data_IF_104634157753
#
_entry.id   IF_104634157753
#
_cell.length_a   1.000
_cell.length_b   1.000
_cell.length_c   1.000
_cell.angle_alpha   90.00
_cell.angle_beta   90.00
_cell.angle_gamma   90.00
#
_symmetry.space_group_name_H-M   'P 1'
#
loop_
_entity.id
_entity.type
_entity.pdbx_description
1 polymer ?
#
# COMPACT_ATOMS: atom_id res chain seq x y z
N UNK A 1 -74.27 -22.62 -18.55
CA UNK A 1 -74.03 -24.24 -18.04
C UNK A 1 -72.70 -24.90 -18.66
N UNK A 2 -71.15 -24.35 -18.40
CA UNK A 2 -70.34 -25.07 -19.27
C UNK A 2 -69.40 -25.91 -17.91
N UNK A 3 -68.85 -27.01 -18.00
CA UNK A 3 -68.61 -27.89 -17.15
C UNK A 3 -67.53 -28.17 -16.87
N UNK A 4 -67.20 -27.69 -16.08
CA UNK A 4 -65.20 -27.75 -15.63
C UNK A 4 -64.79 -29.32 -14.81
N UNK A 5 -64.10 -30.13 -15.25
CA UNK A 5 -63.43 -31.11 -14.67
C UNK A 5 -62.50 -30.99 -13.54
N UNK A 6 -62.78 -31.35 -12.27
CA UNK A 6 -61.60 -31.84 -11.28
C UNK A 6 -60.56 -32.56 -11.65
N UNK A 7 -59.05 -32.38 -12.14
CA UNK A 7 -58.21 -33.09 -12.23
C UNK A 7 -57.93 -32.90 -10.58
N UNK A 8 -57.42 -33.95 -10.02
CA UNK A 8 -56.79 -34.08 -8.69
C UNK A 8 -55.88 -35.50 -9.33
N UNK A 9 -54.68 -35.01 -8.77
CA UNK A 9 -53.30 -35.76 -9.05
C UNK A 9 -52.11 -36.01 -8.15
N UNK A 10 -52.42 -37.03 -7.60
CA UNK A 10 -50.75 -37.58 -6.87
C UNK A 10 -50.53 -37.08 -5.09
N UNK A 11 -50.41 -37.43 -4.44
CA UNK A 11 -50.04 -37.25 -3.23
C UNK A 11 -49.25 -38.67 -2.62
N UNK A 12 -48.78 -39.48 -3.96
CA UNK A 12 -47.73 -40.35 -3.85
C UNK A 12 -46.27 -40.22 -3.87
N UNK A 13 -45.89 -39.08 -4.28
CA UNK A 13 -44.30 -38.67 -4.19
C UNK A 13 -44.08 -38.01 -3.28
N UNK A 14 -44.49 -37.78 -2.14
CA UNK A 14 -44.33 -36.47 -1.27
C UNK A 14 -43.60 -38.22 -0.10
N UNK A 15 -44.12 -38.87 -0.15
CA UNK A 15 -43.59 -40.18 1.23
C UNK A 15 -42.58 -40.97 0.55
N UNK A 16 -41.76 -40.95 -0.96
CA UNK A 16 -41.05 -41.33 -1.07
C UNK A 16 -39.28 -41.36 -1.03
N UNK A 17 -39.30 -39.80 -0.84
CA UNK A 17 -38.13 -38.95 -0.58
C UNK A 17 -37.71 -38.87 0.73
N UNK A 18 -38.60 -38.85 1.47
CA UNK A 18 -38.18 -38.98 3.26
C UNK A 18 -37.80 -40.60 3.68
N UNK A 19 -37.93 -41.40 3.12
CA UNK A 19 -36.83 -42.80 3.70
C UNK A 19 -35.20 -42.97 2.73
N UNK A 20 -34.68 -41.96 2.29
CA UNK A 20 -33.87 -42.33 1.87
C UNK A 20 -32.24 -41.60 2.95
N UNK A 21 -33.25 -40.69 3.64
CA UNK A 21 -32.17 -40.03 4.67
C UNK A 21 -31.71 -40.58 6.06
N UNK A 22 -32.47 -41.52 6.34
CA UNK A 22 -32.56 -42.51 7.32
C UNK A 22 -31.09 -43.13 7.77
N UNK A 23 -30.28 -43.59 6.68
CA UNK A 23 -29.78 -44.65 6.92
C UNK A 23 -28.42 -44.68 6.38
N UNK A 24 -27.74 -43.59 6.50
CA UNK A 24 -26.19 -43.25 6.57
C UNK A 24 -25.38 -42.42 7.85
N UNK A 25 -26.16 -42.18 9.07
CA UNK A 25 -25.72 -42.49 10.31
C UNK A 25 -25.35 -43.77 11.20
N UNK A 26 -24.62 -44.30 11.23
CA UNK A 26 -24.01 -45.00 12.69
C UNK A 26 -22.90 -46.28 12.65
N UNK A 27 -21.79 -46.35 13.14
CA UNK A 27 -21.11 -47.15 13.47
C UNK A 27 -20.00 -47.43 12.58
N UNK A 28 -18.43 -47.45 13.44
CA UNK A 28 -17.82 -47.65 14.49
C UNK A 28 -16.43 -46.61 14.67
N UNK A 29 -16.47 -46.25 15.73
CA UNK A 29 -15.08 -46.28 16.21
C UNK A 29 -14.38 -46.82 17.13
N UNK A 30 -13.21 -47.54 17.67
CA UNK A 30 -12.04 -46.23 18.21
C UNK A 30 -10.28 -46.61 17.96
N UNK A 31 -9.65 -45.95 18.88
CA UNK A 31 -8.19 -46.15 19.32
C UNK A 31 -6.72 -45.67 18.20
N UNK A 32 -6.33 -45.05 18.92
CA UNK A 32 -5.29 -44.92 19.78
C UNK A 32 -4.67 -43.71 20.07
N UNK A 33 -3.73 -42.86 21.06
CA UNK A 33 -3.44 -42.26 21.57
C UNK A 33 -1.93 -42.01 21.46
N UNK A 34 -1.11 -41.10 21.20
CA UNK A 34 0.51 -41.17 22.21
C UNK A 34 0.56 -40.23 20.90
N UNK A 35 1.52 -38.85 21.03
CA UNK A 35 2.02 -38.49 22.26
C UNK A 35 2.27 -37.03 22.73
N UNK A 36 2.05 -36.67 23.80
CA UNK A 36 2.72 -35.53 24.43
C UNK A 36 4.44 -35.46 24.19
N UNK A 37 4.85 -33.98 23.56
CA UNK A 37 6.12 -33.74 23.95
C UNK A 37 6.41 -32.44 24.66
N UNK A 38 5.98 -32.01 25.51
CA UNK A 38 6.70 -31.03 26.20
C UNK A 38 7.78 -30.56 25.65
N UNK A 39 8.67 -29.82 25.59
CA UNK A 39 9.99 -29.33 25.12
C UNK A 39 10.03 -27.89 25.59
N UNK A 40 10.99 -27.72 27.22
CA UNK A 40 10.94 -26.29 28.00
C UNK A 40 12.06 -25.81 26.98
N UNK A 41 11.67 -24.17 27.34
CA UNK A 41 12.71 -23.86 27.08
C UNK A 41 13.83 -23.82 26.81
N UNK A 42 14.55 -22.23 25.71
CA UNK A 42 15.44 -21.79 25.89
C UNK A 42 15.67 -19.97 25.32
N UNK A 43 15.77 -19.36 25.81
CA UNK A 43 15.67 -18.00 24.94
C UNK A 43 16.96 -18.16 24.46
N UNK A 44 17.39 -17.37 22.81
CA UNK A 44 18.78 -17.51 22.94
C UNK A 44 19.20 -16.46 22.18
N UNK A 45 19.35 -14.69 22.66
CA UNK A 45 19.62 -13.67 21.97
C UNK A 45 20.97 -14.23 21.13
N UNK A 46 21.18 -13.53 20.01
CA UNK A 46 22.40 -13.84 19.21
C UNK A 46 22.38 -12.63 18.51
N UNK A 47 23.09 -11.31 19.11
CA UNK A 47 23.93 -10.24 18.61
C UNK A 47 25.13 -11.04 17.22
N UNK A 48 25.15 -10.62 15.87
CA UNK A 48 26.37 -10.84 15.58
C UNK A 48 27.52 -9.66 16.09
N UNK A 49 29.07 -10.20 15.91
CA UNK A 49 29.85 -8.94 16.05
C UNK A 49 30.37 -8.29 15.18
N UNK A 50 30.82 -7.38 14.86
CA UNK A 50 31.76 -6.38 14.43
C UNK A 50 32.70 -7.22 14.13
N UNK A 51 33.35 -6.87 12.86
CA UNK A 51 34.57 -6.78 12.43
C UNK A 51 35.03 -5.79 11.47
N UNK A 52 36.02 -4.81 11.28
CA UNK A 52 36.62 -4.44 10.17
C UNK A 52 37.31 -5.11 9.50
N UNK A 53 37.58 -4.56 8.40
CA UNK A 53 38.60 -4.96 7.46
C UNK A 53 38.77 -3.68 6.14
N UNK A 54 39.59 -3.16 6.82
CA UNK A 54 40.67 -1.80 5.94
C UNK A 54 41.24 -2.88 5.04
N UNK A 55 41.57 -2.71 3.76
CA UNK A 55 42.37 -3.57 2.87
C UNK A 55 42.76 -2.51 1.68
N UNK A 56 44.01 -2.05 1.92
CA UNK A 56 45.25 -0.63 0.78
C UNK A 56 45.31 -1.70 -0.16
N UNK A 57 44.99 -1.69 -1.70
CA UNK A 57 45.87 -2.03 -2.62
C UNK A 57 47.01 -1.41 -3.27
N UNK A 58 47.82 -1.97 -3.39
CA UNK A 58 48.53 -1.16 -4.43
C UNK A 58 49.00 -1.07 -5.97
N UNK A 59 50.15 0.03 -6.38
CA UNK A 59 50.27 0.14 -7.48
C UNK A 59 50.72 -0.91 -8.24
N UNK A 60 50.67 -1.29 -9.51
CA UNK A 60 51.44 -2.19 -10.51
C UNK A 60 51.55 -1.01 -12.16
N UNK A 61 53.11 -0.92 -11.98
CA UNK A 61 53.41 -0.89 -13.23
C UNK A 61 53.76 -1.92 -14.13
N UNK A 62 53.82 -1.20 -15.71
CA UNK A 62 54.53 -2.29 -16.63
C UNK A 62 56.26 -1.62 -17.57
N UNK A 63 57.11 -2.78 -17.06
CA UNK A 63 58.07 -2.69 -17.68
C UNK A 63 58.17 -3.01 -19.29
N UNK A 64 59.07 -2.20 -20.22
CA UNK A 64 59.03 -2.80 -21.65
C UNK A 64 60.57 -2.07 -22.03
N UNK A 65 61.57 -3.22 -22.52
CA UNK A 65 62.67 -3.46 -23.08
C UNK A 65 63.20 -2.39 -24.40
N UNK A 66 64.19 -2.01 -24.26
CA UNK A 66 65.41 -1.83 -25.29
C UNK A 66 66.07 -2.76 -25.72
N UNK A 67 66.44 -2.58 -27.21
CA UNK A 67 67.85 -1.89 -27.32
C UNK A 67 68.00 -1.79 -28.75
N UNK A 68 69.17 -1.40 -29.53
CA UNK A 68 69.56 -1.65 -30.72
C UNK A 68 69.49 -0.68 -32.00
N UNK A 69 70.10 0.49 -32.55
CA UNK A 69 71.81 0.39 -32.67
C UNK A 69 72.09 1.64 -33.96
N UNK A 70 72.68 2.18 -33.87
CA UNK A 70 73.52 2.48 -35.15
C UNK A 70 74.05 4.39 -35.30
N UNK A 71 74.98 4.42 -35.33
CA UNK A 71 75.70 5.49 -35.38
C UNK A 71 75.80 7.13 -36.45
N UNK A 72 76.46 8.10 -35.65
CA UNK A 72 76.88 9.41 -35.98
C UNK A 72 77.39 10.06 -37.55
N UNK A 73 76.59 11.54 -37.78
CA UNK A 73 78.01 12.17 -37.73
C UNK A 73 77.68 13.77 -37.94
N UNK A 74 77.97 14.24 -37.13
CA UNK A 74 78.37 15.69 -37.47
C UNK A 74 78.06 16.47 -37.84
N UNK A 75 77.42 17.47 -36.99
CA UNK A 75 77.62 19.11 -37.28
C UNK A 75 76.94 20.17 -36.03
N UNK A 76 78.05 20.66 -36.32
CA UNK A 76 78.50 21.90 -35.20
C UNK A 76 77.57 22.96 -35.11
N UNK A 77 76.64 23.43 -33.96
CA UNK A 77 75.58 24.16 -33.65
C UNK A 77 76.27 24.81 -32.19
N UNK A 78 77.20 25.67 -31.99
CA UNK A 78 77.14 26.59 -30.97
C UNK A 78 76.04 26.36 -29.93
N UNK A 79 76.90 26.44 -28.40
CA UNK A 79 76.66 26.17 -27.20
C UNK A 79 76.60 28.10 -27.10
N UNK A 80 75.16 28.79 -27.17
CA UNK A 80 75.03 29.85 -25.72
C UNK A 80 75.20 29.06 -24.30
N UNK A 81 76.33 29.36 -23.62
CA UNK A 81 76.57 29.50 -22.47
C UNK A 81 75.74 29.79 -22.12
N UNK A 82 74.51 29.56 -21.26
CA UNK A 82 73.79 30.17 -21.06
C UNK A 82 73.99 30.16 -19.14
N UNK A 83 74.47 31.62 -18.56
CA UNK A 83 75.25 31.52 -17.29
C UNK A 83 73.46 31.72 -17.05
N UNK A 84 73.86 30.48 -15.44
CA UNK A 84 73.10 30.05 -14.22
C UNK A 84 73.08 31.32 -13.89
N UNK A 85 72.53 32.71 -14.14
CA UNK A 85 72.69 33.96 -13.42
C UNK A 85 71.40 33.54 -12.08
N UNK A 86 71.96 33.27 -11.00
CA UNK A 86 70.99 32.54 -9.87
C UNK A 86 70.20 34.19 -9.21
N UNK A 87 69.30 34.16 -10.28
CA UNK A 87 67.84 35.34 -9.91
C UNK A 87 67.80 35.13 -8.43
N UNK A 88 68.66 35.97 -7.60
CA UNK A 88 68.15 35.85 -6.77
C UNK A 88 66.48 36.27 -6.66
N UNK A 89 65.74 35.69 -6.26
CA UNK A 89 64.18 36.28 -6.68
C UNK A 89 64.05 37.13 -5.29
N UNK A 90 63.83 38.42 -5.86
CA UNK A 90 63.47 39.68 -5.19
C UNK A 90 62.29 39.71 -4.59
N UNK A 91 62.89 39.48 -2.83
CA UNK A 91 61.47 38.80 -2.12
C UNK A 91 60.67 40.43 -1.71
N UNK A 92 59.81 40.77 -2.89
CA UNK A 92 58.89 41.74 -2.69
C UNK A 92 58.44 41.32 -1.58
N UNK A 93 57.50 41.51 -0.53
CA UNK A 93 56.46 40.78 0.35
C UNK A 93 55.44 41.54 -0.70
N UNK A 94 54.97 40.00 -0.66
CA UNK A 94 53.54 39.75 -1.35
C UNK A 94 52.49 40.71 0.36
N UNK A 95 52.11 41.72 -0.34
CA UNK A 95 51.07 42.12 0.34
C UNK A 95 49.91 41.35 0.80
N UNK A 96 49.88 41.00 1.55
CA UNK A 96 48.83 39.74 1.84
C UNK A 96 47.67 40.51 2.09
N UNK A 97 46.48 40.49 1.74
CA UNK A 97 44.97 41.08 1.52
C UNK A 97 44.87 40.51 2.58
N UNK A 98 44.96 40.82 3.74
CA UNK A 98 43.91 40.14 5.51
C UNK A 98 42.78 40.45 4.92
N UNK A 99 41.91 41.12 4.36
CA UNK A 99 40.85 41.71 4.10
C UNK A 99 40.11 40.60 3.12
N UNK A 100 40.79 39.89 2.26
CA UNK A 100 40.55 38.77 1.53
C UNK A 100 40.41 37.78 1.93
N UNK A 101 41.18 37.03 2.78
CA UNK A 101 41.29 36.18 3.20
C UNK A 101 40.54 35.89 4.25
N UNK A 102 40.44 37.03 5.41
CA UNK A 102 38.96 36.82 5.82
C UNK A 102 37.70 36.54 5.60
N UNK A 103 37.35 37.53 4.35
CA UNK A 103 35.83 37.15 3.87
C UNK A 103 35.84 35.65 3.24
N UNK A 104 37.16 35.63 2.38
CA UNK A 104 37.15 33.85 2.63
C UNK A 104 36.63 32.89 3.96
N UNK A 105 37.12 33.34 4.39
CA UNK A 105 36.71 32.18 5.57
C UNK A 105 35.56 32.58 6.56
N UNK A 106 34.98 33.57 6.14
CA UNK A 106 33.46 34.12 6.63
C UNK A 106 32.70 32.99 5.72
N UNK A 107 32.42 33.51 4.19
CA UNK A 107 31.65 32.63 3.39
C UNK A 107 31.75 31.20 3.53
N UNK A 108 33.17 30.50 3.76
CA UNK A 108 33.39 28.76 3.94
C UNK A 108 32.73 28.42 5.06
N UNK A 109 32.07 29.28 6.69
CA UNK A 109 31.35 29.06 7.81
C UNK A 109 30.21 29.25 6.81
N UNK A 110 29.48 30.07 6.45
CA UNK A 110 28.64 30.77 5.89
C UNK A 110 27.74 29.06 4.62
N UNK A 111 28.64 28.33 4.13
CA UNK A 111 28.59 27.67 3.12
C UNK A 111 28.27 26.39 4.12
N UNK A 112 29.06 25.98 5.16
CA UNK A 112 28.73 24.99 5.41
C UNK A 112 28.06 25.36 6.56
N UNK A 113 27.20 26.17 7.08
CA UNK A 113 26.21 26.82 7.63
C UNK A 113 24.81 26.06 6.56
N UNK A 114 24.77 26.87 5.92
CA UNK A 114 23.98 26.58 4.57
C UNK A 114 23.17 25.04 4.33
N UNK A 115 24.69 24.82 4.12
CA UNK A 115 24.76 22.93 3.67
C UNK A 115 23.71 22.26 4.95
N UNK A 116 24.44 22.92 6.22
CA UNK A 116 24.02 21.53 7.22
C UNK A 116 22.30 21.88 7.40
N UNK A 117 22.49 23.05 7.19
CA UNK A 117 20.68 23.66 7.63
C UNK A 117 19.49 22.81 6.11
N UNK A 118 20.29 23.22 4.99
CA UNK A 118 19.82 22.78 3.80
C UNK A 118 19.29 20.67 4.05
N UNK A 119 20.28 20.17 4.65
CA UNK A 119 20.13 18.62 4.83
C UNK A 119 19.07 18.54 5.83
N UNK A 120 19.30 19.46 7.32
CA UNK A 120 18.13 19.15 8.20
C UNK A 120 16.87 19.25 7.57
N UNK A 121 16.49 20.60 7.18
CA UNK A 121 15.17 20.87 6.19
C UNK A 121 14.99 19.77 5.33
N UNK A 122 15.97 19.42 4.48
CA UNK A 122 15.38 17.46 3.54
C UNK A 122 14.91 16.72 4.23
N UNK A 123 15.96 16.52 5.55
CA UNK A 123 15.53 15.45 6.14
C UNK A 123 14.08 15.28 6.94
N UNK A 124 13.45 16.41 7.65
CA UNK A 124 12.38 16.67 7.94
C UNK A 124 10.81 16.62 6.65
N UNK A 125 11.39 17.15 5.50
CA UNK A 125 10.32 17.40 4.85
C UNK A 125 10.33 15.82 3.69
N UNK A 126 11.93 14.60 3.66
CA UNK A 126 11.79 13.49 3.99
C UNK A 126 10.56 12.94 5.00
N UNK A 127 10.74 12.87 5.47
CA UNK A 127 10.03 12.31 7.16
C UNK A 127 8.33 12.90 7.16
N UNK A 128 8.38 14.02 6.92
CA UNK A 128 6.98 14.44 6.92
C UNK A 128 5.82 13.85 5.85
N UNK A 129 6.63 13.64 4.43
CA UNK A 129 6.08 13.13 3.80
C UNK A 129 6.16 11.68 3.77
N UNK A 130 7.07 10.42 3.80
CA UNK A 130 6.93 9.16 4.34
C UNK A 130 5.85 9.05 5.35
N UNK A 131 5.85 9.80 6.39
CA UNK A 131 4.78 9.68 7.79
C UNK A 131 3.09 9.82 7.21
N UNK A 132 2.90 10.81 6.39
CA UNK A 132 1.61 11.29 5.63
C UNK A 132 1.29 9.69 4.30
N UNK A 133 2.17 9.28 3.82
CA UNK A 133 2.29 7.96 3.47
C UNK A 133 1.26 6.84 3.94
N UNK A 134 1.59 6.51 5.31
CA UNK A 134 1.78 5.28 6.51
C UNK A 134 0.03 5.88 7.15
N UNK A 135 -0.19 7.01 7.43
CA UNK A 135 -2.22 7.25 7.95
C UNK A 135 -2.60 5.92 7.29
N UNK A 136 -3.18 5.11 7.82
CA UNK A 136 -4.45 4.89 7.60
C UNK A 136 -5.91 5.55 8.42
N UNK A 137 -6.71 5.93 7.60
CA UNK A 137 -8.02 6.51 8.21
C UNK A 137 -8.94 5.75 8.38
N UNK A 138 -9.80 5.79 8.94
CA UNK A 138 -11.08 4.93 8.87
C UNK A 138 -12.33 6.21 8.59
N UNK A 139 -12.84 5.99 7.00
CA UNK A 139 -13.56 6.42 6.71
C UNK A 139 -14.93 5.61 5.66
N UNK A 140 -15.96 6.76 6.01
CA UNK A 140 -17.31 5.85 5.51
C UNK A 140 -17.60 5.98 3.61
N UNK A 141 -18.29 5.40 2.94
CA UNK A 141 -18.02 5.43 1.76
C UNK A 141 -18.63 7.30 1.44
N UNK A 142 -19.60 7.56 1.56
CA UNK A 142 -20.06 8.77 1.96
C UNK A 142 -18.68 9.76 1.67
N UNK A 143 -18.27 9.59 2.75
CA UNK A 143 -16.68 10.59 2.83
C UNK A 143 -15.59 10.02 2.27
N UNK A 144 -15.74 9.02 1.53
CA UNK A 144 -14.59 8.14 0.54
C UNK A 144 -15.22 9.09 -0.65
N UNK A 145 -16.21 9.26 -1.22
CA UNK A 145 -16.34 9.85 -2.16
C UNK A 145 -16.30 11.66 -2.25
N UNK A 146 -16.41 12.24 -1.39
CA UNK A 146 -16.36 13.53 -0.76
C UNK A 146 -15.26 14.06 -1.69
N UNK A 147 -14.14 12.98 -0.27
CA UNK A 147 -12.81 13.06 -0.76
C UNK A 147 -12.23 12.95 -1.93
N UNK A 148 -12.64 11.62 -2.70
CA UNK A 148 -12.06 11.69 -4.16
C UNK A 148 -12.51 12.68 -5.30
N UNK A 149 -13.41 13.81 -4.70
CA UNK A 149 -13.64 14.81 -5.52
C UNK A 149 -12.84 16.06 -5.06
N UNK A 150 -12.38 16.23 -4.35
CA UNK A 150 -11.12 17.40 -3.71
C UNK A 150 -10.37 16.68 -4.10
N UNK A 151 -9.63 15.60 -3.63
CA UNK A 151 -8.55 14.94 -4.17
C UNK A 151 -8.25 14.03 -4.50
N UNK A 152 -7.95 13.18 -5.92
CA UNK A 152 -8.00 12.00 -6.17
C UNK A 152 -6.63 11.35 -5.95
N UNK A 153 -6.84 10.65 -3.99
CA UNK A 153 -4.57 11.10 -3.27
C UNK A 153 -5.09 9.61 -3.78
N UNK A 154 -3.81 9.32 -3.99
CA UNK A 154 -3.07 7.24 -3.91
C UNK A 154 -2.88 7.10 -2.58
N UNK A 155 -3.45 7.85 -1.27
CA UNK A 155 -3.39 7.20 -0.10
C UNK A 155 -4.00 5.86 0.31
N UNK A 156 -3.70 5.24 0.52
CA UNK A 156 -4.44 3.74 1.50
C UNK A 156 -5.25 4.55 2.33
N UNK A 157 -6.74 3.87 2.52
CA UNK A 157 -7.52 4.32 3.42
C UNK A 157 -8.09 2.86 3.62
N UNK A 158 -9.00 3.06 5.14
CA UNK A 158 -9.85 2.04 5.66
C UNK A 158 -11.32 2.19 5.16
N UNK A 159 -11.96 1.52 4.46
CA UNK A 159 -13.41 1.85 3.98
C UNK A 159 -14.42 1.41 5.07
N UNK A 160 -15.21 1.59 5.45
CA UNK A 160 -15.47 1.18 6.84
C UNK A 160 -17.02 1.29 6.45
N UNK A 161 -17.98 0.25 6.51
CA UNK A 161 -19.46 0.27 6.27
C UNK A 161 -20.52 -1.27 6.61
N UNK A 162 -21.16 -1.12 5.98
CA UNK A 162 -22.35 -2.30 5.73
C UNK A 162 -21.96 -3.27 4.42
N UNK A 163 -21.93 -4.33 4.30
CA UNK A 163 -22.12 -5.40 3.33
C UNK A 163 -23.58 -5.08 2.88
N UNK A 164 -23.77 -4.66 1.57
CA UNK A 164 -25.00 -4.92 1.13
C UNK A 164 -25.57 -6.06 0.72
N UNK A 165 -26.63 -6.58 1.49
CA UNK A 165 -27.45 -7.83 0.84
C UNK A 165 -27.14 -8.04 -1.09
N UNK A 166 -27.29 -8.99 -0.84
CA UNK A 166 -27.29 -10.04 -2.35
C UNK A 166 -26.15 -9.03 -3.10
N UNK A 167 -25.39 -8.75 -2.63
CA UNK A 167 -23.92 -7.83 -3.12
C UNK A 167 -23.10 -8.57 -3.71
N UNK A 168 -22.92 -9.45 -2.80
CA UNK A 168 -21.39 -10.40 -3.18
C UNK A 168 -21.72 -11.09 -4.85
N UNK A 169 -20.69 -10.57 -5.84
CA UNK A 169 -20.28 -11.88 -6.51
C UNK A 169 -19.58 -12.01 -6.86
N UNK A 170 -19.18 -12.90 -7.74
CA UNK A 170 -17.89 -13.70 -7.93
C UNK A 170 -17.85 -13.72 -9.34
N UNK A 171 -17.91 -12.97 -10.34
CA UNK A 171 -16.99 -12.50 -11.99
C UNK A 171 -16.78 -14.08 -12.64
N UNK A 172 -15.76 -14.38 -11.74
CA UNK A 172 -15.56 -16.09 -12.63
C UNK A 172 -15.51 -16.69 -11.48
N UNK A 173 -15.53 -18.46 -11.84
CA UNK A 173 -15.46 -19.41 -11.03
C UNK A 173 -14.12 -19.84 -10.69
N UNK A 174 -13.30 -19.21 -11.53
CA UNK A 174 -11.63 -19.84 -11.47
C UNK A 174 -10.85 -18.75 -10.93
N UNK A 175 -11.36 -17.58 -10.43
CA UNK A 175 -10.51 -16.52 -10.67
C UNK A 175 -10.88 -15.80 -8.72
N UNK A 176 -10.33 -15.51 -8.39
CA UNK A 176 -9.90 -15.30 -6.14
C UNK A 176 -10.51 -13.46 -6.82
N UNK A 177 -11.49 -13.37 -7.45
CA UNK A 177 -11.74 -12.12 -7.48
C UNK A 177 -13.25 -11.62 -7.30
N UNK A 178 -13.25 -11.14 -6.25
CA UNK A 178 -14.70 -10.48 -5.43
C UNK A 178 -15.03 -8.98 -5.90
N UNK A 179 -16.61 -9.15 -6.25
CA UNK A 179 -17.34 -7.83 -5.95
C UNK A 179 -18.20 -7.82 -5.08
N UNK A 180 -18.20 -6.95 -4.49
CA UNK A 180 -19.06 -6.65 -3.42
C UNK A 180 -19.40 -5.24 -3.18
N UNK A 181 -20.74 -4.91 -2.51
CA UNK A 181 -20.83 -3.40 -2.13
C UNK A 181 -21.09 -3.42 -0.74
N UNK A 182 -20.78 -2.09 -0.40
CA UNK A 182 -20.38 -1.48 1.04
C UNK A 182 -21.03 -0.29 1.15
N UNK A 183 -22.03 -0.12 2.24
CA UNK A 183 -23.09 1.16 2.11
C UNK A 183 -22.53 1.33 3.19
N UNK A 184 -23.18 2.56 3.82
CA UNK A 184 -22.98 3.51 4.86
C UNK A 184 -24.72 4.05 5.23
N UNK A 185 -25.83 3.74 4.43
CA UNK A 185 -27.21 3.84 4.65
C UNK A 185 -27.71 4.53 3.20
N UNK A 186 -26.57 5.45 2.96
CA UNK A 186 -27.21 6.77 2.13
C UNK A 186 -26.09 6.51 1.25
N UNK A 187 -25.00 6.50 0.78
CA UNK A 187 -24.04 6.11 -0.14
C UNK A 187 -23.79 4.81 -0.58
N UNK A 188 -23.45 4.42 -1.56
CA UNK A 188 -22.90 2.57 -2.07
C UNK A 188 -21.28 2.93 -2.94
N UNK A 189 -20.60 2.54 -2.77
CA UNK A 189 -19.55 1.99 -3.29
C UNK A 189 -19.51 0.87 -3.64
N UNK A 190 -19.13 0.20 -4.63
CA UNK A 190 -18.73 -0.79 -5.18
C UNK A 190 -16.88 -1.46 -4.88
N UNK A 191 -17.39 -2.12 -4.03
CA UNK A 191 -16.31 -2.96 -3.95
C UNK A 191 -14.77 -4.34 -4.43
N UNK A 192 -14.00 -4.47 -5.33
CA UNK A 192 -13.21 -5.18 -5.37
C UNK A 192 -12.17 -5.75 -4.96
N UNK A 193 -12.08 -6.73 -4.86
CA UNK A 193 -11.12 -7.72 -4.05
C UNK A 193 -10.31 -9.16 -4.56
N UNK A 194 -9.46 -8.88 -4.20
CA UNK A 194 -8.36 -10.17 -5.25
C UNK A 194 -7.91 -10.82 -4.03
N UNK A 195 -8.62 -11.95 -3.43
CA UNK A 195 -8.40 -13.43 -2.72
C UNK A 195 -9.76 -13.74 -2.60
N UNK A 196 -9.20 -14.65 -0.88
CA UNK A 196 -10.38 -15.33 -0.21
C UNK A 196 -11.09 -14.07 0.69
N UNK A 197 -11.96 -14.39 1.10
CA UNK A 197 -13.27 -13.62 1.99
C UNK A 197 -12.91 -14.21 2.91
N UNK A 198 -12.44 -13.57 4.52
CA UNK A 198 -12.85 -14.10 5.34
C UNK A 198 -13.82 -14.39 5.85
N UNK A 199 -13.90 -15.71 6.77
CA UNK A 199 -15.24 -16.65 7.35
C UNK A 199 -16.43 -15.88 7.83
N UNK A 200 -15.87 -15.00 8.30
CA UNK A 200 -16.68 -13.71 9.35
C UNK A 200 -17.20 -13.09 8.39
N UNK A 201 -17.01 -12.94 6.67
CA UNK A 201 -18.00 -12.04 5.81
C UNK A 201 -19.21 -12.60 5.54
N UNK A 202 -19.91 -11.57 5.96
CA UNK A 202 -21.32 -11.77 5.72
C UNK A 202 -22.34 -10.33 5.23
N UNK A 203 -23.10 -10.80 4.50
CA UNK A 203 -23.98 -9.73 3.87
C UNK A 203 -24.40 -9.19 5.20
N UNK A 204 -25.02 -8.48 4.77
CA UNK A 204 -25.73 -6.98 6.48
C UNK A 204 -24.69 -6.84 7.67
N UNK A 205 -23.80 -7.12 7.61
CA UNK A 205 -22.41 -7.15 8.19
C UNK A 205 -21.71 -6.09 8.43
N UNK A 206 -20.85 -5.29 9.52
CA UNK A 206 -20.34 -3.97 9.35
C UNK A 206 -19.25 -5.03 8.46
N UNK A 207 -18.08 -3.95 7.58
CA UNK A 207 -17.33 -5.01 7.02
C UNK A 207 -15.96 -3.40 7.05
N UNK A 208 -14.72 -3.89 7.15
CA UNK A 208 -13.83 -2.45 7.12
C UNK A 208 -12.67 -3.30 6.35
N UNK A 209 -12.89 -2.15 5.23
CA UNK A 209 -11.98 -2.82 3.80
C UNK A 209 -10.66 -2.22 3.62
N UNK A 210 -9.77 -2.45 3.45
CA UNK A 210 -7.86 -1.76 3.46
C UNK A 210 -7.87 -1.40 1.59
N UNK A 211 -7.77 -0.06 1.27
CA UNK A 211 -7.38 -0.19 -0.31
C UNK A 211 -7.23 1.20 -0.91
N UNK A 212 -7.51 1.51 -1.78
CA UNK A 212 -7.65 3.14 -2.67
C UNK A 212 -8.70 2.87 -3.42
N UNK A 213 -9.08 3.82 -3.83
CA UNK A 213 -10.22 4.41 -4.45
C UNK A 213 -9.25 4.47 -5.96
N UNK A 214 -10.14 4.14 -6.78
CA UNK A 214 -9.31 4.54 -8.38
C UNK A 214 -11.01 4.87 -9.31
N UNK A 215 -10.91 5.79 -10.01
CA UNK A 215 -12.06 6.08 -10.84
C UNK A 215 -12.19 5.25 -11.49
N UNK A 216 -13.40 4.68 -11.82
CA UNK A 216 -13.95 4.27 -13.35
C UNK A 216 -13.60 4.07 -14.53
N UNK A 217 -12.57 3.72 -15.26
CA UNK A 217 -12.31 3.74 -16.42
C UNK A 217 -13.50 3.49 -17.30
N UNK A 218 -14.06 4.44 -18.27
CA UNK A 218 -15.10 4.15 -19.08
C UNK A 218 -15.30 2.86 -20.15
N UNK A 219 -14.50 1.90 -20.02
CA UNK A 219 -14.44 0.57 -20.94
C UNK A 219 -15.33 -0.30 -19.49
N UNK A 220 -15.50 0.14 -18.46
CA UNK A 220 -15.88 -0.79 -17.30
C UNK A 220 -17.13 -0.50 -17.01
N UNK A 221 -17.69 0.42 -17.38
CA UNK A 221 -19.20 0.99 -17.57
C UNK A 221 -20.24 0.54 -17.72
N UNK A 222 -20.22 -0.29 -19.37
CA UNK A 222 -20.66 -1.21 -20.23
C UNK A 222 -20.74 -2.10 -19.69
N UNK A 223 -20.15 -3.28 -18.67
CA UNK A 223 -20.32 -4.60 -18.41
C UNK A 223 -20.80 -3.76 -17.09
N UNK A 224 -21.91 -3.72 -16.76
CA UNK A 224 -22.72 -3.79 -15.60
C UNK A 224 -22.62 -4.85 -14.79
N UNK A 225 -21.89 -5.49 -13.71
CA UNK A 225 -21.94 -6.82 -13.04
C UNK A 225 -23.10 -6.43 -12.11
N UNK A 226 -24.10 -7.32 -11.62
CA UNK A 226 -25.03 -7.16 -11.02
C UNK A 226 -24.87 -6.52 -9.41
N UNK A 227 -23.40 -6.56 -9.05
CA UNK A 227 -23.31 -5.79 -7.89
C UNK A 227 -22.92 -4.46 -8.40
N UNK A 228 -22.72 -3.97 -9.90
CA UNK A 228 -22.75 -2.65 -9.96
C UNK A 228 -23.88 -1.89 -10.30
N UNK A 229 -24.71 -2.60 -10.46
CA UNK A 229 -25.95 -2.05 -10.59
C UNK A 229 -26.55 -1.86 -9.64
N UNK A 230 -26.50 -2.04 -7.78
CA UNK A 230 -26.77 -2.14 -7.07
C UNK A 230 -25.97 -0.77 -6.03
N UNK A 231 -24.74 -0.17 -6.54
CA UNK A 231 -24.21 0.63 -6.06
C UNK A 231 -24.33 1.74 -6.62
N UNK A 232 -25.32 2.62 -5.68
CA UNK A 232 -26.10 3.98 -6.27
C UNK A 232 -24.61 5.01 -6.86
N UNK A 233 -23.37 4.96 -6.16
CA UNK A 233 -22.25 5.67 -6.85
C UNK A 233 -21.27 5.07 -7.77
N UNK A 234 -21.25 5.48 -8.70
CA UNK A 234 -20.83 5.64 -10.33
C UNK A 234 -19.86 5.87 -10.90
N UNK A 235 -19.02 6.57 -9.70
CA UNK A 235 -17.55 7.63 -10.66
C UNK A 235 -16.06 7.00 -10.13
N UNK A 236 -16.27 6.45 -9.18
CA UNK A 236 -15.42 5.42 -8.40
C UNK A 236 -15.22 4.03 -8.19
N UNK A 237 -14.29 3.08 -7.85
CA UNK A 237 -14.76 2.05 -7.21
C UNK A 237 -13.28 1.83 -6.33
N UNK A 238 -13.80 1.01 -5.42
CA UNK A 238 -12.39 0.32 -4.25
C UNK A 238 -11.98 -0.46 -4.66
N UNK A 239 -10.51 -0.52 -5.11
CA UNK A 239 -9.67 -1.79 -5.21
C UNK A 239 -9.25 -2.11 -3.82
N UNK A 240 -9.77 -2.88 -3.15
CA UNK A 240 -9.72 -3.79 -1.78
C UNK A 240 -8.10 -4.33 -1.67
N UNK A 241 -6.92 -4.49 -0.93
CA UNK A 241 -5.69 -5.02 -0.84
C UNK A 241 -6.40 -5.78 0.02
N UNK A 242 -6.91 -5.47 1.49
CA UNK A 242 -7.75 -6.46 2.40
C UNK A 242 -8.64 -6.29 3.04
N UNK A 243 -9.39 -7.11 3.94
CA UNK A 243 -11.09 -7.17 4.04
C UNK A 243 -11.00 -7.88 5.96
N UNK A 244 -11.56 -6.68 6.45
CA UNK A 244 -11.12 -7.00 8.00
C UNK A 244 -13.00 -7.50 8.08
N UNK A 245 -13.49 -8.67 8.27
CA UNK A 245 -14.57 -8.94 8.84
C UNK A 245 -14.06 -9.30 10.76
N UNK A 246 -14.97 -8.74 11.34
CA UNK A 246 -14.88 -9.36 12.56
C UNK A 246 -16.42 -9.36 13.18
N UNK A 247 -16.19 -10.18 14.09
CA UNK A 247 -17.46 -11.08 14.34
C UNK A 247 -18.70 -9.94 15.38
N UNK A 248 -17.79 -8.91 15.87
CA UNK A 248 -18.30 -7.77 16.81
C UNK A 248 -19.02 -6.52 15.89
N UNK A 249 -20.04 -6.25 16.24
CA UNK A 249 -20.70 -4.92 15.93
C UNK A 249 -19.80 -4.05 16.74
N UNK A 250 -19.29 -4.33 17.62
CA UNK A 250 -18.67 -3.39 18.45
C UNK A 250 -17.05 -2.98 18.22
N UNK A 251 -16.76 -3.68 16.96
CA UNK A 251 -15.37 -3.42 16.43
C UNK A 251 -15.11 -2.42 15.26
N UNK A 252 -16.52 -1.78 14.83
CA UNK A 252 -16.73 -0.66 14.54
C UNK A 252 -15.66 0.41 14.65
N UNK A 253 -14.73 1.28 14.12
CA UNK A 253 -14.11 2.36 14.46
C UNK A 253 -15.04 3.54 14.54
N UNK A 254 -15.05 3.67 15.64
CA UNK A 254 -16.20 4.95 16.38
C UNK A 254 -16.80 6.43 15.45
N UNK A 255 -15.43 6.43 14.52
CA UNK A 255 -15.99 7.25 13.01
C UNK A 255 -16.92 7.04 12.10
N UNK A 256 -16.92 5.74 11.89
CA UNK A 256 -17.44 4.99 11.32
C UNK A 256 -18.96 4.40 11.87
N UNK A 257 -19.06 3.90 12.88
CA UNK A 257 -20.60 4.08 14.04
C UNK A 257 -20.96 4.97 14.00
N UNK A 258 -20.70 6.26 14.15
CA UNK A 258 -21.22 7.57 14.27
C UNK A 258 -21.68 7.94 13.23
N UNK A 259 -21.33 7.76 11.94
CA UNK A 259 -21.87 7.82 10.74
C UNK A 259 -23.10 7.00 10.46
N UNK A 260 -22.75 6.04 10.78
CA UNK A 260 -23.52 4.77 10.19
C UNK A 260 -25.10 5.32 11.17
N UNK A 261 -24.89 5.65 12.69
CA UNK A 261 -26.26 6.30 13.35
C UNK A 261 -26.35 7.51 12.67
N UNK A 262 -25.71 8.44 12.80
CA UNK A 262 -26.06 10.09 11.97
C UNK A 262 -27.14 9.49 10.76
N UNK A 263 -26.80 8.87 10.12
CA UNK A 263 -27.36 7.85 8.42
C UNK A 263 -28.30 7.55 8.55
N UNK A 264 -28.65 6.82 9.54
CA UNK A 264 -30.05 6.02 10.12
C UNK A 264 -30.87 6.96 10.76
N UNK A 265 -30.86 8.39 11.47
CA UNK A 265 -31.52 9.18 11.86
C UNK A 265 -31.96 9.64 11.19
N UNK A 266 -30.87 9.98 10.33
CA UNK A 266 -31.66 11.24 9.14
C UNK A 266 -32.72 10.09 8.25
N UNK A 267 -32.68 9.09 7.62
CA UNK A 267 -33.22 8.07 7.07
C UNK A 267 -34.58 7.70 8.02
N UNK A 268 -34.62 7.53 9.12
CA UNK A 268 -36.14 7.85 10.01
C UNK A 268 -36.59 9.02 10.13
N UNK A 269 -36.34 10.43 9.83
CA UNK A 269 -36.42 11.28 9.67
C UNK A 269 -36.95 11.76 8.47
N UNK A 270 -36.58 11.36 7.43
CA UNK A 270 -36.97 11.22 5.92
C UNK A 270 -38.78 10.89 5.91
N UNK A 271 -38.75 9.56 6.80
CA UNK A 271 -39.40 8.38 6.42
C UNK A 271 -40.86 9.18 7.36
N UNK A 272 -40.42 9.46 8.54
CA UNK A 272 -41.34 10.53 9.79
C UNK A 272 -42.42 11.54 8.95
N UNK A 273 -41.77 12.39 8.09
CA UNK A 273 -42.13 13.03 7.14
C UNK A 273 -43.07 12.70 6.32
N UNK A 274 -42.52 11.59 5.11
CA UNK A 274 -43.58 11.11 4.55
C UNK A 274 -44.98 10.71 4.99
N UNK A 275 -44.72 9.73 6.54
CA UNK A 275 -46.10 9.57 6.56
C UNK A 275 -47.08 9.95 7.43
N UNK A 276 -46.78 12.04 7.64
CA UNK A 276 -47.41 12.59 8.84
C UNK A 276 -48.61 13.06 8.35
N UNK A 277 -48.13 12.93 6.48
CA UNK A 277 -49.31 13.94 5.43
C UNK A 277 -50.09 13.31 4.78
N UNK A 278 -50.62 11.82 5.31
CA UNK A 278 -51.54 11.21 5.00
C UNK A 278 -52.73 11.08 5.49
#
# INVERSE_FOLDING_TARGET
MIQIPKLQIDQQNVLKLRTQQANQLTLLSPHSPMASRLLTSRLRSSLPPFLLRSSLNPLSLPSLSNPLSHPLPLTPFSLPFSTSSRRVPSSRPRHVDIGARARQLQNRRLWTYALTFGCVAGFIVVVLSTFQDQLVFYITPTDALAKFTTDPSKSRFRLGGLVLEGSVVHPSPNSPEMEFVVTDLITDILVRYEGSLPDLFREGHSVVVEGFLKPFPEEIKSQKSKASEKARSGECFFKATEVLAKHDEKYMPKEVAEALERNKKKLEAEQSISTGDA
#
